data_IF_885363617590
#
_entry.id   IF_885363617590
#
_cell.length_a   1.000
_cell.length_b   1.000
_cell.length_c   1.000
_cell.angle_alpha   90.00
_cell.angle_beta   90.00
_cell.angle_gamma   90.00
#
_symmetry.space_group_name_H-M   'P 1'
#
loop_
_entity.id
_entity.type
_entity.pdbx_description
1 polymer ?
#
# COMPACT_ATOMS: atom_id res chain seq x y z
N UNK A 1 7.77 2.50 21.59
CA UNK A 1 7.45 1.78 21.92
C UNK A 1 7.75 0.84 21.41
N UNK A 2 7.68 0.67 21.32
CA UNK A 2 7.89 -0.52 20.90
C UNK A 2 8.28 -1.61 21.45
N UNK A 3 8.46 -1.95 21.45
CA UNK A 3 8.49 -2.86 21.55
C UNK A 3 7.56 -4.13 21.87
N UNK A 4 7.19 -4.38 22.38
CA UNK A 4 6.33 -5.09 22.56
C UNK A 4 6.56 -6.32 21.60
N UNK A 5 7.85 -6.74 21.56
CA UNK A 5 8.21 -7.86 20.88
C UNK A 5 8.15 -9.30 21.41
N UNK A 6 8.67 -9.26 22.26
CA UNK A 6 9.10 -10.25 22.96
C UNK A 6 7.37 -11.77 23.16
N UNK A 7 6.86 -10.58 23.47
CA UNK A 7 5.74 -11.54 24.08
C UNK A 7 4.92 -11.72 22.74
N UNK A 8 5.28 -11.56 21.44
CA UNK A 8 4.93 -11.40 20.41
C UNK A 8 5.40 -12.70 19.73
N UNK A 9 6.25 -13.01 20.28
CA UNK A 9 6.94 -14.29 19.52
C UNK A 9 6.51 -15.65 20.03
N UNK A 10 6.03 -15.47 21.24
CA UNK A 10 5.54 -16.66 22.00
C UNK A 10 3.90 -17.02 21.45
N UNK A 11 3.21 -15.80 21.07
CA UNK A 11 2.37 -16.40 20.95
C UNK A 11 2.34 -16.12 19.23
N UNK A 12 2.79 -15.57 18.48
CA UNK A 12 2.89 -15.77 17.28
C UNK A 12 2.45 -17.28 16.35
N UNK A 13 2.70 -18.43 17.21
CA UNK A 13 2.92 -19.58 17.01
C UNK A 13 1.65 -19.95 16.42
N UNK A 14 0.50 -19.92 17.32
CA UNK A 14 -1.11 -19.53 17.35
C UNK A 14 -2.12 -18.87 16.55
N UNK A 15 -1.00 -17.80 16.33
CA UNK A 15 -1.55 -16.97 16.43
C UNK A 15 -1.67 -15.96 14.63
N UNK A 16 -0.29 -16.98 14.07
CA UNK A 16 -0.14 -16.76 12.81
C UNK A 16 -0.93 -16.33 11.80
N UNK A 17 -2.19 -17.14 11.79
CA UNK A 17 -3.40 -16.63 10.95
C UNK A 17 -3.76 -15.18 11.24
N UNK A 18 -4.19 -15.12 11.96
CA UNK A 18 -4.76 -13.56 12.78
C UNK A 18 -3.21 -13.06 12.69
N UNK A 19 -1.92 -13.02 12.43
CA UNK A 19 -0.97 -12.25 12.29
C UNK A 19 -1.47 -11.41 11.55
N UNK A 20 -1.11 -10.08 11.65
CA UNK A 20 -0.74 -9.04 10.60
C UNK A 20 -2.29 -8.45 9.85
N UNK A 21 -3.29 -9.00 10.46
CA UNK A 21 -4.51 -8.96 9.80
C UNK A 21 -5.07 -7.48 10.32
N UNK A 22 -5.42 -6.30 9.43
CA UNK A 22 -5.36 -5.15 9.83
C UNK A 22 -4.26 -4.15 10.01
N UNK A 23 -3.01 -4.48 10.12
CA UNK A 23 -2.13 -4.12 9.74
C UNK A 23 -1.84 -2.95 8.64
N UNK A 24 -0.71 -1.98 8.61
CA UNK A 24 -1.28 -0.75 7.73
C UNK A 24 0.58 -1.70 7.10
N UNK A 25 0.42 -2.02 6.01
CA UNK A 25 1.54 -2.92 5.35
C UNK A 25 2.67 -2.12 4.86
N UNK A 26 1.97 -1.44 3.94
CA UNK A 26 2.74 -0.62 2.83
C UNK A 26 1.81 1.01 2.87
N UNK A 27 3.14 1.62 2.05
CA UNK A 27 2.18 3.16 1.72
C UNK A 27 2.95 3.46 0.74
N UNK A 28 1.99 3.85 -0.85
CA UNK A 28 2.10 4.00 -1.95
C UNK A 28 1.40 4.98 -2.56
N UNK A 29 2.16 5.74 -3.43
CA UNK A 29 1.80 6.80 -4.38
C UNK A 29 1.82 6.34 -5.70
N UNK A 30 0.68 6.22 -6.62
CA UNK A 30 0.62 6.26 -8.00
C UNK A 30 0.63 7.50 -8.74
N UNK A 31 1.42 7.88 -9.33
CA UNK A 31 1.24 9.49 -10.90
C UNK A 31 1.40 9.47 -11.92
N UNK A 32 1.46 9.88 -12.42
CA UNK A 32 1.57 10.10 -13.93
C UNK A 32 3.06 10.11 -14.19
N UNK A 33 3.69 10.72 -13.55
CA UNK A 33 4.97 11.05 -13.88
C UNK A 33 6.06 10.61 -12.13
N UNK A 34 6.35 9.80 -12.16
CA UNK A 34 6.63 8.91 -10.78
C UNK A 34 8.08 9.18 -10.68
N UNK A 35 8.69 9.88 -11.59
CA UNK A 35 10.53 10.40 -12.10
C UNK A 35 10.24 11.59 -11.31
N UNK A 36 9.60 12.31 -11.48
CA UNK A 36 9.61 13.55 -11.15
C UNK A 36 9.05 13.45 -10.13
N UNK A 37 8.38 13.37 -9.33
CA UNK A 37 7.57 12.91 -8.20
C UNK A 37 8.83 12.38 -7.01
N UNK A 38 9.62 11.34 -7.59
CA UNK A 38 10.03 11.07 -6.75
C UNK A 38 11.35 11.69 -6.25
N UNK A 39 11.75 12.52 -7.07
CA UNK A 39 13.04 13.97 -7.09
C UNK A 39 12.12 14.81 -6.34
N UNK A 40 11.14 15.13 -6.03
CA UNK A 40 10.22 16.29 -4.99
C UNK A 40 10.36 15.82 -3.71
N UNK A 41 9.82 14.25 -3.73
CA UNK A 41 9.98 13.88 -2.25
C UNK A 41 11.36 13.26 -1.64
N UNK A 42 12.87 13.07 -2.50
CA UNK A 42 14.14 13.41 -1.72
C UNK A 42 14.58 14.44 -1.61
N UNK A 43 14.18 15.47 -2.09
CA UNK A 43 14.26 16.67 -1.95
C UNK A 43 13.37 17.63 -1.02
N UNK A 44 12.54 16.97 -0.60
CA UNK A 44 11.24 17.93 0.42
C UNK A 44 11.31 17.08 1.77
N UNK A 45 12.20 15.89 1.49
CA UNK A 45 11.56 14.80 2.84
C UNK A 45 12.77 14.68 3.42
N UNK A 46 13.88 13.71 2.32
CA UNK A 46 15.30 13.52 2.29
C UNK A 46 15.50 12.23 2.29
N UNK A 47 14.04 11.48 1.76
CA UNK A 47 14.12 9.93 1.16
C UNK A 47 15.53 9.81 -0.26
N UNK A 48 15.49 8.69 0.15
CA UNK A 48 16.63 7.97 -0.94
C UNK A 48 16.06 7.17 -1.86
N UNK A 49 15.69 7.37 -3.32
CA UNK A 49 14.83 6.86 -4.29
C UNK A 49 15.76 5.29 -4.81
N UNK A 50 15.01 4.25 -4.81
CA UNK A 50 15.79 2.67 -5.43
C UNK A 50 15.13 2.69 -6.54
N UNK A 51 15.75 2.65 -7.82
CA UNK A 51 14.60 1.96 -8.97
C UNK A 51 14.29 0.59 -8.26
N UNK A 52 12.90 0.14 -9.39
CA UNK A 52 12.22 -0.88 -9.33
C UNK A 52 12.22 -0.79 -11.26
N UNK A 53 12.83 -1.90 -11.30
CA UNK A 53 12.97 -2.27 -12.94
C UNK A 53 11.16 -2.54 -13.74
N UNK A 54 10.39 -1.69 -14.44
CA UNK A 54 9.24 -2.20 -14.44
C UNK A 54 9.16 -3.15 -15.67
N UNK A 55 10.38 -3.44 -16.78
CA UNK A 55 10.87 -3.46 -18.02
C UNK A 55 11.20 -2.05 -19.05
N UNK A 56 10.06 -1.64 -19.26
CA UNK A 56 10.14 -0.50 -20.15
C UNK A 56 10.20 0.78 -19.33
N UNK A 57 9.87 0.85 -18.38
CA UNK A 57 10.16 2.30 -17.15
C UNK A 57 10.88 1.82 -15.89
N UNK A 58 10.76 2.49 -14.91
CA UNK A 58 10.97 2.27 -13.40
C UNK A 58 10.09 2.76 -12.48
N UNK A 59 9.59 1.96 -11.72
CA UNK A 59 9.06 2.96 -10.44
C UNK A 59 10.21 2.81 -9.33
N UNK A 60 9.57 3.20 -8.07
CA UNK A 60 10.77 3.78 -7.13
C UNK A 60 10.52 3.03 -5.91
N UNK A 61 10.83 2.35 -5.12
CA UNK A 61 10.99 2.28 -3.76
C UNK A 61 11.84 3.27 -3.08
N UNK A 62 11.12 4.03 -2.27
CA UNK A 62 11.47 4.99 -1.34
C UNK A 62 12.07 4.55 0.31
N UNK A 63 13.28 4.63 0.47
CA UNK A 63 14.09 4.62 1.53
C UNK A 63 14.17 5.99 2.46
N UNK A 64 14.31 5.52 3.83
CA UNK A 64 14.37 6.04 4.82
C UNK A 64 15.83 7.01 4.44
N UNK A 65 16.41 8.46 5.19
CA UNK A 65 16.94 9.16 4.97
C UNK A 65 18.36 8.63 5.01
N UNK A 66 18.80 7.67 6.20
CA UNK A 66 19.60 6.91 6.15
C UNK A 66 19.83 5.61 5.32
N UNK A 67 18.91 5.34 4.49
CA UNK A 67 18.84 4.29 3.45
C UNK A 67 18.84 2.52 3.85
N UNK A 68 18.59 2.74 5.23
CA UNK A 68 18.38 1.72 6.23
C UNK A 68 16.86 0.46 6.19
N UNK A 69 15.81 1.62 5.67
CA UNK A 69 14.95 0.93 5.34
C UNK A 69 13.96 0.99 4.39
N UNK A 70 13.06 0.59 3.11
CA UNK A 70 12.03 0.98 2.84
C UNK A 70 10.93 1.09 3.54
N UNK A 71 9.98 2.44 3.13
CA UNK A 71 9.55 3.66 3.96
C UNK A 71 8.02 3.53 3.12
N UNK A 72 8.58 3.39 1.82
CA UNK A 72 6.83 3.73 0.96
C UNK A 72 7.06 3.64 -0.99
N UNK A 73 6.29 3.44 -1.53
CA UNK A 73 6.79 3.35 -3.35
C UNK A 73 6.33 4.64 -3.95
N UNK A 74 6.43 4.96 -5.15
CA UNK A 74 6.13 5.76 -6.24
C UNK A 74 6.09 5.41 -7.08
N UNK A 75 4.92 5.49 -7.87
CA UNK A 75 4.91 4.12 -8.77
C UNK A 75 4.38 4.86 -10.28
N UNK A 76 4.37 4.85 -11.40
CA UNK A 76 3.68 5.70 -12.47
C UNK A 76 2.60 4.95 -12.72
N UNK A 77 1.92 5.63 -13.26
CA UNK A 77 0.42 5.33 -13.58
C UNK A 77 -0.08 4.62 -14.71
N UNK A 78 0.16 2.89 -14.82
CA UNK A 78 0.25 3.02 -15.86
C UNK A 78 -0.57 1.26 -16.06
N UNK A 79 -1.23 1.20 -16.92
CA UNK A 79 -1.67 -0.44 -17.08
C UNK A 79 -3.23 -0.84 -16.45
N UNK A 80 -2.82 -1.39 -15.11
CA UNK A 80 -4.19 -1.97 -14.49
C UNK A 80 -3.74 -0.74 -13.32
N UNK A 81 -2.97 -0.46 -12.99
CA UNK A 81 -2.29 1.26 -11.66
C UNK A 81 -3.06 2.36 -12.73
N UNK A 82 -3.42 2.64 -13.91
CA UNK A 82 -3.54 3.83 -14.16
C UNK A 82 -4.80 4.34 -13.61
N UNK A 83 -6.06 3.55 -13.02
CA UNK A 83 -7.26 4.51 -12.33
C UNK A 83 -6.79 4.63 -10.65
N UNK A 84 -5.60 4.04 -10.49
CA UNK A 84 -5.33 4.83 -9.02
C UNK A 84 -5.64 6.11 -8.94
N UNK A 85 -6.02 6.76 -7.75
CA UNK A 85 -6.07 8.38 -7.41
C UNK A 85 -4.56 8.58 -7.33
N UNK A 86 -4.26 10.03 -7.43
CA UNK A 86 -2.93 10.16 -6.83
C UNK A 86 -2.88 10.49 -5.57
N UNK A 87 -3.20 9.84 -4.60
CA UNK A 87 -2.70 9.87 -3.54
C UNK A 87 -1.79 8.50 -2.53
N UNK A 88 -1.59 9.30 -1.41
CA UNK A 88 -1.21 8.57 -0.51
C UNK A 88 -1.61 7.62 -0.23
N UNK A 89 -1.85 6.17 -0.77
CA UNK A 89 -2.50 5.03 -0.36
C UNK A 89 -2.04 4.27 1.03
N UNK A 90 -2.80 4.05 1.84
CA UNK A 90 -2.26 3.47 3.24
C UNK A 90 -2.73 2.03 2.78
N UNK A 91 -1.84 0.89 2.59
CA UNK A 91 -2.21 -0.90 1.95
C UNK A 91 -2.46 -1.32 3.49
N UNK A 92 -3.77 -2.06 4.05
CA UNK A 92 -3.95 -2.78 5.00
C UNK A 92 -4.00 -4.45 4.24
N UNK A 93 -3.56 -5.00 5.26
CA UNK A 93 -3.79 -6.28 4.91
C UNK A 93 -4.91 -7.14 5.67
N UNK A 94 -5.75 -7.97 4.78
CA UNK A 94 -7.23 -7.87 4.91
C UNK A 94 -7.30 -9.57 4.55
N UNK A 95 -8.32 -10.13 5.31
CA UNK A 95 -8.66 -11.66 5.20
C UNK A 95 -8.80 -11.94 3.58
N UNK A 96 -9.75 -11.41 3.43
CA UNK A 96 -10.55 -11.50 2.00
C UNK A 96 -10.90 -9.69 1.30
N UNK A 97 -10.32 -9.23 0.38
CA UNK A 97 -10.44 -8.51 -0.35
C UNK A 97 -12.34 -8.26 -1.23
N UNK A 98 -12.52 -9.49 -1.35
CA UNK A 98 -13.89 -9.58 -1.97
C UNK A 98 -14.96 -9.55 -0.71
N UNK A 99 -14.91 -10.09 -0.04
CA UNK A 99 -16.08 -9.94 1.35
C UNK A 99 -15.92 -8.68 1.85
N UNK A 100 -14.50 -7.99 2.27
CA UNK A 100 -14.48 -6.26 2.16
C UNK A 100 -15.44 -5.58 1.65
N UNK A 101 -15.18 -5.89 0.19
CA UNK A 101 -15.57 -4.88 -0.72
C UNK A 101 -17.29 -5.00 -0.61
N UNK A 102 -17.37 -6.28 -0.58
CA UNK A 102 -19.32 -6.41 -0.12
C UNK A 102 -19.60 -5.62 1.19
N UNK A 103 -18.93 -5.63 2.07
CA UNK A 103 -18.66 -5.13 3.65
C UNK A 103 -18.96 -3.40 3.31
N UNK A 104 -18.07 -2.60 2.71
CA UNK A 104 -17.70 -1.71 1.71
C UNK A 104 -18.92 -0.90 1.37
N UNK A 105 -19.56 -1.40 0.81
CA UNK A 105 -20.62 -0.84 -0.30
C UNK A 105 -21.80 -0.98 0.79
N UNK A 106 -22.03 -1.84 1.27
CA UNK A 106 -23.17 -2.00 2.84
C UNK A 106 -23.35 -1.19 3.77
N UNK A 107 -21.92 -0.62 4.26
CA UNK A 107 -22.02 0.09 4.97
C UNK A 107 -21.91 1.51 4.32
N UNK A 108 -21.94 1.78 3.20
CA UNK A 108 -22.07 3.37 2.99
C UNK A 108 -20.83 3.70 2.16
N UNK A 109 -19.57 2.95 1.88
CA UNK A 109 -18.42 3.48 1.04
C UNK A 109 -18.74 2.65 -0.45
N UNK A 110 -17.60 2.99 -1.20
CA UNK A 110 -17.50 3.14 -2.71
C UNK A 110 -15.85 2.22 -2.93
N UNK A 111 -16.50 1.35 -3.93
CA UNK A 111 -15.46 0.71 -5.26
C UNK A 111 -14.55 1.41 -5.24
N UNK A 112 -13.07 1.80 -5.54
CA UNK A 112 -12.96 2.62 -6.68
C UNK A 112 -12.15 1.64 -7.48
N UNK A 113 -11.75 0.81 -6.82
CA UNK A 113 -10.77 -0.09 -7.83
C UNK A 113 -10.74 -1.60 -7.30
N UNK A 114 -11.06 -2.36 -8.09
CA UNK A 114 -10.45 -4.30 -7.47
C UNK A 114 -12.34 -4.22 -7.26
N UNK A 115 -12.22 -5.73 -6.48
CA UNK A 115 -11.62 -6.34 -6.28
C UNK A 115 -10.58 -6.96 -7.45
N UNK A 116 -9.30 -7.43 -7.71
CA UNK A 116 -8.55 -7.77 -8.43
C UNK A 116 -7.00 -8.20 -8.34
N UNK A 117 -6.61 -9.07 -8.91
CA UNK A 117 -5.09 -9.54 -8.53
C UNK A 117 -4.00 -8.70 -8.63
N UNK A 118 -3.33 -8.52 -8.30
CA UNK A 118 -2.29 -7.12 -8.13
C UNK A 118 -1.04 -8.27 -7.57
N UNK A 119 0.00 -8.85 -8.69
CA UNK A 119 1.13 -9.26 -8.23
C UNK A 119 0.47 -10.50 -7.74
N UNK A 120 0.68 -11.18 -6.31
CA UNK A 120 0.25 -12.06 -5.22
C UNK A 120 -0.48 -11.90 -4.71
N UNK A 121 -1.16 -11.02 -4.50
CA UNK A 121 -2.15 -10.48 -4.39
C UNK A 121 -3.51 -10.10 -4.35
N UNK A 122 -4.44 -10.29 -3.80
CA UNK A 122 -5.67 -9.96 -4.27
C UNK A 122 -6.25 -8.00 -3.44
N UNK A 123 -5.99 -7.01 -4.57
CA UNK A 123 -6.47 -5.86 -4.01
C UNK A 123 -7.74 -5.18 -4.18
N UNK A 124 -8.07 -4.46 -3.66
CA UNK A 124 -9.69 -3.27 -3.82
C UNK A 124 -9.50 -2.50 -2.96
N UNK A 125 -9.41 -1.30 -3.53
CA UNK A 125 -9.08 0.24 -3.30
C UNK A 125 -10.36 0.61 -2.88
N UNK A 126 -11.09 1.02 -1.45
CA UNK A 126 -12.36 1.96 -1.07
C UNK A 126 -12.51 3.02 -0.76
N UNK A 127 -13.52 3.87 -0.67
CA UNK A 127 -13.38 5.08 -0.76
C UNK A 127 -14.60 4.90 0.79
N UNK A 128 -14.02 5.35 2.17
CA UNK A 128 -15.09 5.53 3.21
C UNK A 128 -16.56 6.63 3.01
N UNK A 129 -17.17 6.34 3.81
CA UNK A 129 -18.45 7.15 3.71
C UNK A 129 -18.01 8.41 3.85
N UNK A 130 -17.18 9.24 3.80
CA UNK A 130 -16.40 10.61 4.27
C UNK A 130 -15.43 11.04 3.36
N UNK A 131 -15.20 9.53 2.29
CA UNK A 131 -14.18 10.41 1.27
C UNK A 131 -12.80 9.70 1.61
N UNK A 132 -12.64 9.36 2.42
CA UNK A 132 -10.66 8.96 2.87
C UNK A 132 -10.46 7.86 1.46
N UNK A 133 -9.76 7.40 1.20
CA UNK A 133 -9.53 6.42 0.55
C UNK A 133 -8.24 5.48 1.01
N UNK A 134 -8.47 4.20 1.27
CA UNK A 134 -7.58 3.13 1.54
C UNK A 134 -7.20 2.47 0.79
N UNK A 135 -6.53 1.03 0.33
CA UNK A 135 -6.08 -0.26 -0.13
C UNK A 135 -6.28 -1.20 0.74
N UNK A 136 -6.69 -2.45 0.04
CA UNK A 136 -7.24 -3.34 1.33
C UNK A 136 -6.08 -5.15 0.04
N UNK A 137 -5.24 -5.52 0.56
CA UNK A 137 -4.54 -6.45 0.32
C UNK A 137 -4.97 -8.11 0.81
N UNK A 138 -5.06 -8.76 0.12
CA UNK A 138 -5.18 -9.83 0.95
C UNK A 138 -4.48 -11.16 -0.16
#
# INVERSE_FOLDING_TARGET
MTEIPENSEESSEHKKIDSGLGQVEWLDLTVGDASRIKNFYQTVVGWKAAEVDMGSYSDFNMNSADGTQTVAGICHARGLSSNLPAKWLAYVRDEDVTKSAHLCTTHGGKILDGPRRMGGSDLCVIEDPEGAVIALLS
#
